data_IF_505317925943
#
_entry.id   IF_505317925943
#
_cell.length_a   1.000
_cell.length_b   1.000
_cell.length_c   1.000
_cell.angle_alpha   90.00
_cell.angle_beta   90.00
_cell.angle_gamma   90.00
#
_symmetry.space_group_name_H-M   'P 1'
#
loop_
_entity.id
_entity.type
_entity.pdbx_description
1 polymer ?
#
# COMPACT_ATOMS: atom_id res chain seq x y z
N UNK A 1 -17.77 -22.56 10.01
CA UNK A 1 -16.94 -22.26 8.78
C UNK A 1 -15.59 -21.71 9.67
N UNK A 2 -14.64 -21.52 9.22
CA UNK A 2 -14.06 -20.32 10.20
C UNK A 2 -13.67 -19.23 8.37
N UNK A 3 -13.63 -18.56 8.49
CA UNK A 3 -13.95 -16.90 7.58
C UNK A 3 -12.25 -16.77 7.20
N UNK A 4 -11.77 -16.74 5.89
CA UNK A 4 -10.82 -16.70 5.29
C UNK A 4 -10.57 -15.15 5.16
N UNK A 5 -9.16 -14.83 5.38
CA UNK A 5 -8.75 -13.27 5.18
C UNK A 5 -7.13 -13.46 4.23
N UNK A 6 -7.78 -12.83 2.77
CA UNK A 6 -5.70 -12.97 2.48
C UNK A 6 -5.61 -11.61 2.78
N UNK A 7 -4.27 -11.45 2.72
CA UNK A 7 -3.18 -9.99 3.25
C UNK A 7 -1.98 -10.08 2.06
N UNK A 8 -2.41 -9.17 0.72
CA UNK A 8 -1.52 -8.99 0.22
C UNK A 8 -0.52 -7.86 0.24
N UNK A 9 -0.88 -6.89 1.71
CA UNK A 9 -0.06 -5.84 2.05
C UNK A 9 1.54 -6.66 1.77
N UNK A 10 2.65 -5.72 1.69
CA UNK A 10 3.69 -5.74 2.05
C UNK A 10 4.22 -5.66 3.27
N UNK A 11 3.59 -4.65 3.63
CA UNK A 11 3.86 -3.98 5.13
C UNK A 11 2.95 -4.05 6.53
N UNK A 12 2.07 -4.90 5.86
CA UNK A 12 1.09 -5.71 7.21
C UNK A 12 2.21 -6.52 8.20
N UNK A 13 1.62 -5.97 9.27
CA UNK A 13 2.44 -7.11 10.57
C UNK A 13 4.34 -6.82 10.40
N UNK A 14 4.99 -5.95 9.85
CA UNK A 14 6.29 -5.76 10.16
C UNK A 14 6.77 -5.18 10.67
N UNK A 15 5.81 -3.76 11.64
CA UNK A 15 6.38 -3.55 12.96
C UNK A 15 5.71 -4.39 13.81
N UNK A 16 4.54 -4.77 14.14
CA UNK A 16 3.82 -5.72 14.98
C UNK A 16 3.03 -7.16 14.59
N UNK A 17 3.10 -7.76 15.49
CA UNK A 17 2.09 -9.16 15.16
C UNK A 17 1.13 -8.95 15.46
N UNK A 18 0.58 -7.70 16.19
CA UNK A 18 -0.82 -7.41 16.81
C UNK A 18 -1.79 -7.57 16.30
N UNK A 19 -1.54 -6.52 14.88
CA UNK A 19 -2.76 -7.20 13.68
C UNK A 19 -2.58 -8.31 13.16
N UNK A 20 -2.29 -9.16 13.84
CA UNK A 20 -2.35 -10.49 12.97
C UNK A 20 -2.75 -11.76 14.25
N UNK A 21 -2.40 -11.18 15.55
CA UNK A 21 -2.75 -11.88 16.34
C UNK A 21 -4.74 -11.28 17.02
N UNK A 22 -5.07 -10.41 16.12
CA UNK A 22 -6.02 -9.77 16.32
C UNK A 22 -7.08 -10.38 15.57
N UNK A 23 -6.63 -10.39 14.14
CA UNK A 23 -7.16 -11.44 13.15
C UNK A 23 -7.62 -13.01 13.55
N UNK A 24 -6.44 -13.55 14.16
CA UNK A 24 -6.40 -15.27 14.47
C UNK A 24 -7.40 -15.39 15.59
N UNK A 25 -6.48 -14.74 16.86
CA UNK A 25 -7.68 -14.25 17.78
C UNK A 25 -9.47 -14.54 17.88
N UNK A 26 -9.78 -13.69 16.56
CA UNK A 26 -11.10 -13.28 16.46
C UNK A 26 -11.57 -14.73 15.43
N UNK A 27 -10.37 -15.92 15.35
CA UNK A 27 -10.82 -16.92 14.70
C UNK A 27 -10.73 -17.45 12.93
N UNK A 28 -10.46 -16.12 12.53
CA UNK A 28 -10.09 -15.77 11.07
C UNK A 28 -8.69 -16.40 10.89
N UNK A 29 -9.11 -17.49 9.43
CA UNK A 29 -8.10 -18.53 8.98
C UNK A 29 -7.11 -17.34 7.82
N UNK A 30 -6.10 -17.01 8.30
CA UNK A 30 -5.06 -15.23 7.45
C UNK A 30 -4.17 -16.28 6.34
N UNK A 31 -4.09 -16.07 5.23
CA UNK A 31 -3.13 -16.38 4.26
C UNK A 31 -2.52 -15.27 4.30
N UNK A 32 -1.28 -15.11 4.25
CA UNK A 32 -0.35 -13.57 3.68
C UNK A 32 0.71 -14.03 2.06
N UNK A 33 0.05 -13.12 1.64
CA UNK A 33 1.22 -13.05 0.14
C UNK A 33 1.55 -12.05 -0.40
N UNK A 34 1.65 -10.84 0.80
CA UNK A 34 2.35 -9.56 0.47
C UNK A 34 3.77 -9.74 0.38
N UNK A 35 4.62 -10.87 0.65
CA UNK A 35 6.03 -11.43 0.42
C UNK A 35 6.38 -11.32 -1.17
N UNK A 36 5.41 -11.84 -1.71
CA UNK A 36 6.27 -12.92 -2.63
C UNK A 36 4.61 -12.96 -3.46
N UNK A 37 4.40 -11.63 -3.55
CA UNK A 37 3.23 -11.32 -4.23
C UNK A 37 3.48 -11.70 -5.81
N UNK A 38 2.24 -12.37 -6.41
CA UNK A 38 2.17 -12.33 -7.77
C UNK A 38 0.35 -12.15 -8.01
N UNK A 39 0.46 -11.22 -8.98
CA UNK A 39 -1.00 -10.94 -10.00
C UNK A 39 -1.62 -11.82 -10.58
N UNK A 40 -1.37 -13.39 -10.72
CA UNK A 40 -1.75 -14.05 -11.22
C UNK A 40 -2.44 -15.02 -10.18
N UNK A 41 -1.59 -15.63 -9.30
CA UNK A 41 -1.36 -16.30 -7.76
C UNK A 41 -2.89 -15.48 -7.37
N UNK A 42 -2.86 -14.40 -7.29
CA UNK A 42 -4.02 -13.62 -6.61
C UNK A 42 -5.15 -13.39 -7.07
N UNK A 43 -5.41 -13.56 -8.31
CA UNK A 43 -6.42 -13.70 -8.98
C UNK A 43 -6.96 -14.89 -9.40
N UNK A 44 -6.13 -15.91 -8.59
CA UNK A 44 -6.72 -17.01 -8.86
C UNK A 44 -7.10 -17.72 -7.33
N UNK A 45 -6.76 -16.99 -6.63
CA UNK A 45 -6.82 -17.49 -4.97
C UNK A 45 -8.22 -16.67 -4.43
N UNK A 46 -8.13 -15.10 -4.68
CA UNK A 46 -9.03 -14.21 -3.78
C UNK A 46 -10.32 -14.64 -4.06
N UNK A 47 -11.20 -15.76 -5.18
CA UNK A 47 -12.57 -16.37 -5.13
C UNK A 47 -12.93 -16.94 -3.79
N UNK A 48 -12.16 -17.55 -3.47
CA UNK A 48 -12.20 -18.65 -2.17
C UNK A 48 -12.17 -17.69 -0.42
N UNK A 49 -12.36 -16.67 -0.61
CA UNK A 49 -11.80 -15.78 0.69
C UNK A 49 -13.05 -14.87 0.73
N UNK A 50 -13.37 -14.52 2.60
CA UNK A 50 -14.00 -13.54 2.83
C UNK A 50 -14.23 -12.15 2.93
N UNK A 51 -12.73 -11.75 3.36
CA UNK A 51 -11.60 -10.69 3.15
C UNK A 51 -10.55 -10.19 2.33
N UNK A 52 -10.67 -9.21 2.33
CA UNK A 52 -9.03 -8.97 1.70
C UNK A 52 -8.49 -7.59 2.30
N UNK A 53 -7.05 -7.55 2.44
CA UNK A 53 -6.45 -6.80 3.05
C UNK A 53 -5.09 -6.39 2.19
N UNK A 54 -5.50 -5.45 1.36
CA UNK A 54 -5.47 -5.03 -0.18
C UNK A 54 -3.58 -4.10 0.20
N UNK A 55 -2.79 -4.72 -0.62
CA UNK A 55 -1.38 -2.87 -0.66
C UNK A 55 -1.82 -2.50 -1.94
N UNK A 56 -0.76 -2.35 -2.69
CA UNK A 56 -0.92 -1.16 -3.65
C UNK A 56 -0.85 -1.76 -5.16
N UNK A 57 -0.93 -2.94 -4.97
CA UNK A 57 -1.13 -3.54 -6.85
C UNK A 57 -3.01 -3.79 -7.18
N UNK A 58 -3.35 -3.71 -7.97
CA UNK A 58 -4.35 -3.72 -8.52
C UNK A 58 -5.76 -4.58 -8.39
N UNK A 59 -6.81 -4.26 -8.25
CA UNK A 59 -7.83 -5.45 -8.21
C UNK A 59 -8.84 -5.42 -9.55
N UNK A 60 -8.70 -5.87 -10.05
CA UNK A 60 -9.79 -5.75 -11.07
C UNK A 60 -11.11 -6.15 -11.15
N UNK A 61 -11.89 -5.30 -12.20
CA UNK A 61 -13.29 -5.46 -11.94
C UNK A 61 -13.81 -6.74 -12.10
N UNK A 62 -13.02 -7.04 -13.53
CA UNK A 62 -13.63 -8.76 -13.94
C UNK A 62 -13.06 -9.86 -13.11
N UNK A 63 -11.47 -9.86 -11.92
CA UNK A 63 -11.73 -10.12 -10.76
C UNK A 63 -12.72 -10.35 -9.72
N UNK A 64 -12.93 -9.34 -9.74
CA UNK A 64 -13.95 -8.62 -7.92
C UNK A 64 -15.60 -9.60 -8.12
N UNK A 65 -15.75 -10.23 -9.39
CA UNK A 65 -17.35 -10.20 -10.81
C UNK A 65 -17.28 -11.85 -9.93
N UNK A 66 -15.90 -12.57 -9.63
CA UNK A 66 -15.47 -13.66 -10.08
C UNK A 66 -15.76 -14.27 -8.32
N UNK A 67 -15.72 -13.06 -7.34
CA UNK A 67 -15.55 -13.03 -5.94
C UNK A 67 -16.82 -13.33 -4.97
N UNK A 68 -17.72 -14.09 -5.44
CA UNK A 68 -19.41 -14.42 -4.86
C UNK A 68 -19.02 -14.38 -2.54
N UNK A 69 -17.91 -14.61 -2.59
CA UNK A 69 -17.95 -14.95 -0.59
C UNK A 69 -17.38 -13.81 -0.49
N UNK A 70 -16.82 -12.72 -1.48
CA UNK A 70 -15.54 -11.73 -0.50
C UNK A 70 -16.76 -10.62 -0.34
N UNK A 71 -16.88 -10.11 1.15
CA UNK A 71 -17.64 -9.15 1.86
C UNK A 71 -17.07 -7.90 1.98
N UNK A 72 -15.70 -7.64 2.15
CA UNK A 72 -15.19 -6.53 2.90
C UNK A 72 -13.52 -6.55 2.18
N UNK A 73 -13.23 -5.86 1.41
CA UNK A 73 -11.64 -4.61 1.37
C UNK A 73 -11.28 -4.04 1.93
N UNK A 74 -9.94 -4.01 3.10
CA UNK A 74 -9.38 -3.10 3.42
C UNK A 74 -7.91 -2.87 3.03
N UNK A 75 -8.07 -1.47 2.97
CA UNK A 75 -7.12 -0.93 1.65
C UNK A 75 -5.61 -0.68 3.27
N UNK A 76 -4.73 -1.38 2.98
CA UNK A 76 -3.32 -0.88 4.00
C UNK A 76 -3.17 0.07 3.06
N UNK A 77 -3.51 1.66 3.36
CA UNK A 77 -3.00 2.63 3.11
C UNK A 77 -4.06 3.70 2.91
N UNK A 78 -3.84 4.92 2.89
CA UNK A 78 -4.91 6.34 2.63
C UNK A 78 -5.51 5.97 1.16
N UNK A 79 -4.62 5.62 -0.08
CA UNK A 79 -5.50 6.59 -1.25
C UNK A 79 -6.08 4.63 -1.64
N UNK A 80 -7.42 4.99 -2.68
CA UNK A 80 -8.21 3.66 -3.24
C UNK A 80 -7.98 3.80 -4.44
N UNK A 81 -7.53 4.05 -5.23
CA UNK A 81 -6.86 4.70 -6.47
C UNK A 81 -6.96 2.75 -7.03
N UNK A 82 -6.39 2.07 -6.99
CA UNK A 82 -6.39 0.64 -6.97
C UNK A 82 -7.87 -0.21 -6.97
N UNK A 83 -8.74 0.37 -6.90
CA UNK A 83 -9.73 -0.23 -6.08
C UNK A 83 -10.95 0.05 -6.75
N UNK A 84 -12.26 -0.63 -7.60
CA UNK A 84 -12.57 0.18 -8.57
C UNK A 84 -14.33 -0.07 -6.83
N UNK A 85 -14.16 1.49 -6.66
CA UNK A 85 -15.17 1.67 -5.76
C UNK A 85 -16.89 1.08 -6.27
N UNK A 86 -17.13 1.81 -7.33
CA UNK A 86 -18.77 1.32 -8.01
C UNK A 86 -19.08 -0.09 -8.27
N UNK A 87 -17.60 -1.12 -9.11
CA UNK A 87 -17.88 -1.75 -8.86
C UNK A 87 -18.04 -2.85 -7.69
N UNK A 88 -17.37 -2.17 -6.43
CA UNK A 88 -17.23 -3.09 -5.10
C UNK A 88 -18.68 -2.90 -4.42
N UNK A 89 -19.59 -1.52 -4.47
CA UNK A 89 -20.80 -0.97 -4.44
C UNK A 89 -22.09 -2.54 -5.02
N UNK A 90 -21.93 -2.11 -6.39
CA UNK A 90 -22.55 -3.43 -6.69
C UNK A 90 -22.33 -4.34 -6.15
N UNK A 91 -21.76 -4.87 -5.93
CA UNK A 91 -21.25 -6.39 -5.61
C UNK A 91 -21.53 -6.61 -4.24
N UNK A 92 -21.74 -5.78 -3.38
CA UNK A 92 -22.08 -5.57 -2.05
C UNK A 92 -20.99 -5.92 -1.58
N UNK A 93 -20.16 -5.59 -1.91
CA UNK A 93 -18.56 -5.42 -0.98
C UNK A 93 -18.26 -4.06 -0.17
N UNK A 94 -18.24 -4.24 0.64
CA UNK A 94 -17.35 -3.31 1.78
C UNK A 94 -16.26 -2.76 1.93
N UNK A 95 -15.76 -1.72 1.75
CA UNK A 95 -14.21 -1.06 1.57
C UNK A 95 -13.91 -0.11 2.48
N UNK A 96 -13.21 -0.23 3.23
CA UNK A 96 -12.62 0.55 4.21
C UNK A 96 -10.99 0.93 3.74
N UNK A 97 -10.51 1.98 4.65
CA UNK A 97 -9.23 2.39 4.25
C UNK A 97 -8.04 3.22 5.37
N UNK A 98 -7.30 3.80 5.98
CA UNK A 98 -6.97 4.12 6.65
C UNK A 98 -6.22 5.77 6.69
N UNK A 99 -7.24 6.66 6.40
CA UNK A 99 -7.06 7.53 6.25
C UNK A 99 -5.91 8.82 7.06
N UNK A 100 -4.54 9.59 6.72
CA UNK A 100 -4.01 10.24 7.54
C UNK A 100 -3.20 9.47 8.41
N UNK A 101 -2.70 8.27 7.94
CA UNK A 101 -1.84 7.45 9.03
C UNK A 101 -0.31 7.75 8.56
N UNK A 102 -0.56 8.32 7.46
CA UNK A 102 1.23 8.54 6.99
C UNK A 102 1.24 9.85 6.80
N UNK A 103 0.12 10.68 6.62
CA UNK A 103 0.48 12.37 6.57
C UNK A 103 2.11 13.38 6.98
N UNK A 104 2.31 12.71 7.70
CA UNK A 104 3.18 13.49 8.40
C UNK A 104 4.82 12.87 7.91
N UNK A 105 4.53 11.37 7.52
CA UNK A 105 5.55 10.96 6.65
C UNK A 105 5.79 11.48 5.14
N UNK A 106 4.49 11.37 4.55
CA UNK A 106 4.29 12.36 3.32
C UNK A 106 4.93 13.64 3.54
N UNK A 107 4.36 14.72 4.42
CA UNK A 107 4.87 15.98 4.45
C UNK A 107 6.31 16.13 5.04
N UNK A 108 7.20 15.26 5.83
CA UNK A 108 8.50 15.55 5.84
C UNK A 108 9.34 14.71 4.49
N UNK A 109 9.16 13.95 3.51
CA UNK A 109 9.49 13.75 2.17
C UNK A 109 9.23 14.93 1.61
N UNK A 110 7.98 15.63 1.21
CA UNK A 110 7.78 16.51 0.57
C UNK A 110 8.96 17.70 0.94
N UNK A 111 8.67 17.96 2.20
CA UNK A 111 9.79 18.90 2.86
C UNK A 111 11.53 18.57 1.99
N UNK A 112 11.89 17.42 2.19
CA UNK A 112 13.06 16.69 1.74
C UNK A 112 13.81 16.68 0.61
N UNK A 113 12.10 16.36 -0.36
CA UNK A 113 12.65 16.81 -1.80
C UNK A 113 12.50 18.13 -2.53
N UNK A 114 11.58 18.91 -1.77
CA UNK A 114 11.96 20.11 -2.25
C UNK A 114 13.23 21.25 -1.52
N UNK A 115 13.48 20.47 -1.03
CA UNK A 115 15.30 20.98 -0.34
C UNK A 115 15.86 20.41 -1.41
N UNK A 116 15.79 19.11 -1.46
CA UNK A 116 17.15 18.37 -2.34
C UNK A 116 17.06 19.10 -3.95
N UNK A 117 15.55 18.96 -4.71
CA UNK A 117 15.45 20.30 -5.95
C UNK A 117 16.35 21.49 -5.67
N UNK A 118 15.77 22.42 -4.16
CA UNK A 118 16.29 23.92 -4.85
C UNK A 118 17.93 23.83 -4.37
N UNK A 119 18.36 23.06 -3.51
CA UNK A 119 19.39 22.99 -3.56
C UNK A 119 20.90 22.30 -4.21
N UNK A 120 20.03 21.35 -5.40
CA UNK A 120 20.62 20.82 -6.37
C UNK A 120 21.53 19.58 -5.60
N UNK A 121 20.88 19.02 -4.43
CA UNK A 121 21.68 17.62 -3.48
C UNK A 121 22.08 16.56 -4.15
N UNK A 122 20.82 16.36 -5.17
CA UNK A 122 20.97 14.73 -5.66
C UNK A 122 22.38 14.47 -6.61
N UNK A 123 22.59 16.01 -7.15
CA UNK A 123 23.65 16.19 -8.86
C UNK A 123 24.80 16.43 -8.13
N UNK A 124 25.00 17.29 -6.72
CA UNK A 124 26.26 17.36 -6.09
C UNK A 124 26.71 16.61 -5.22
N UNK A 125 25.85 15.54 -5.25
CA UNK A 125 26.34 14.24 -4.31
C UNK A 125 26.74 12.96 -5.11
N UNK A 126 26.26 12.94 -6.21
CA UNK A 126 26.82 12.12 -7.86
C UNK A 126 28.00 12.93 -8.09
N UNK A 127 28.56 13.45 -8.04
CA UNK A 127 30.18 14.41 -8.58
C UNK A 127 30.85 14.77 -7.30
N UNK A 128 30.26 14.49 -6.03
CA UNK A 128 31.46 14.14 -5.36
C UNK A 128 31.95 12.32 -5.04
N UNK A 129 31.12 11.77 -5.66
CA UNK A 129 30.99 10.46 -5.60
C UNK A 129 32.23 10.11 -6.87
N UNK A 130 31.66 11.06 -8.19
CA UNK A 130 32.90 10.90 -9.18
C UNK A 130 33.98 11.78 -8.78
N UNK A 131 34.33 12.03 -7.59
CA UNK A 131 36.03 13.03 -7.76
C UNK A 131 35.72 14.25 -8.24
N UNK A 132 34.52 14.57 -8.53
CA UNK A 132 34.15 16.32 -9.19
C UNK A 132 34.08 17.08 -7.68
N UNK A 133 34.42 17.94 -7.47
CA UNK A 133 34.71 19.08 -6.88
C UNK A 133 34.28 20.16 -7.32
N UNK A 134 32.89 20.55 -7.70
CA UNK A 134 31.98 21.98 -8.45
C UNK A 134 31.31 22.67 -7.43
N UNK A 135 31.34 23.51 -7.69
CA UNK A 135 29.77 24.81 -7.25
C UNK A 135 28.29 24.43 -8.19
N UNK A 136 27.51 23.92 -7.72
CA UNK A 136 26.23 24.16 -8.01
C UNK A 136 25.51 25.19 -7.27
N UNK A 137 24.43 26.07 -7.89
CA UNK A 137 23.96 27.39 -7.76
C UNK A 137 22.51 26.73 -7.44
N UNK A 138 22.10 26.67 -6.42
CA UNK A 138 20.35 26.23 -6.08
C UNK A 138 20.16 27.51 -5.66
N UNK A 139 18.38 28.00 -5.47
CA UNK A 139 17.55 28.70 -4.72
C UNK A 139 17.44 28.36 -3.78
N UNK A 140 17.61 29.64 -2.45
CA UNK A 140 17.06 29.37 -1.08
C UNK A 140 15.33 29.47 -1.28
N UNK A 141 15.12 28.19 -0.21
CA UNK A 141 13.61 28.02 0.18
C UNK A 141 13.04 29.16 0.80
N UNK A 142 13.63 29.92 1.62
CA UNK A 142 13.47 30.60 2.83
C UNK A 142 13.22 32.27 2.22
N UNK A 143 12.71 32.89 1.81
CA UNK A 143 12.48 34.26 1.63
C UNK A 143 12.47 35.04 2.69
#
# INVERSE_FOLDING_TARGET
MSKKVLITSRSFGKISNEPLDILTGAGFEVTMKGKDFDQAEFEAMIPDYDALIIGAHEFPEAVMERCPKLKIICKHGAGLDNIHLEKAKELGIAVCNVPGTNSNAVADLTFGLMLAVARNIVSTNRWVHEGRWQTAIGVDVCG
#
